data_IF_292456037710
#
_entry.id   IF_292456037710
#
_cell.length_a   1.000
_cell.length_b   1.000
_cell.length_c   1.000
_cell.angle_alpha   90.00
_cell.angle_beta   90.00
_cell.angle_gamma   90.00
#
_symmetry.space_group_name_H-M   'P 1'
#
loop_
_entity.id
_entity.type
_entity.pdbx_description
1 polymer ?
#
# COMPACT_ATOMS: atom_id res chain seq x y z
N UNK A 1 -37.24 15.73 26.33
CA UNK A 1 -36.38 14.62 26.15
C UNK A 1 -35.73 14.71 25.87
N UNK A 2 -34.74 15.32 25.52
CA UNK A 2 -33.26 15.22 24.92
C UNK A 2 -32.86 13.50 24.30
N UNK A 3 -33.06 13.04 23.57
CA UNK A 3 -31.98 12.10 23.33
C UNK A 3 -30.90 12.08 23.32
N UNK A 4 -29.97 11.49 24.09
CA UNK A 4 -28.88 11.83 24.65
C UNK A 4 -28.41 10.48 22.70
N UNK A 5 -27.77 11.29 22.25
CA UNK A 5 -26.83 10.52 20.98
C UNK A 5 -25.75 10.24 21.73
N UNK A 6 -26.01 8.98 21.93
CA UNK A 6 -24.21 8.05 22.59
C UNK A 6 -23.76 7.87 21.13
N UNK A 7 -22.62 7.99 21.17
CA UNK A 7 -21.30 8.24 20.12
C UNK A 7 -21.07 6.25 19.84
N UNK A 8 -22.37 5.72 18.66
CA UNK A 8 -22.71 4.81 17.87
C UNK A 8 -20.93 4.39 17.96
N UNK A 9 -20.63 3.27 18.66
CA UNK A 9 -19.04 2.73 18.03
C UNK A 9 -19.75 1.70 17.31
N UNK A 10 -18.21 0.93 16.75
CA UNK A 10 -18.76 -0.01 15.55
C UNK A 10 -19.00 -1.05 16.18
N UNK A 11 -20.19 -1.46 15.80
CA UNK A 11 -21.02 -2.82 16.56
C UNK A 11 -21.09 -3.77 15.06
N UNK A 12 -20.49 -5.05 15.44
CA UNK A 12 -20.74 -6.31 15.11
C UNK A 12 -22.31 -7.17 15.57
N UNK A 13 -22.71 -7.86 14.90
CA UNK A 13 -23.79 -8.56 15.95
C UNK A 13 -23.54 -10.21 15.80
N UNK A 14 -22.89 -10.61 14.96
CA UNK A 14 -21.98 -11.67 14.71
C UNK A 14 -20.70 -11.92 14.58
N UNK A 15 -19.71 -12.58 15.07
CA UNK A 15 -18.93 -13.17 14.51
C UNK A 15 -18.53 -14.28 13.82
N UNK A 16 -17.41 -14.25 12.82
CA UNK A 16 -17.67 -15.90 12.34
C UNK A 16 -15.79 -16.07 11.86
N UNK A 17 -15.14 -16.87 13.08
CA UNK A 17 -14.10 -17.34 12.20
C UNK A 17 -14.64 -17.91 11.21
N UNK A 18 -14.01 -17.96 10.03
CA UNK A 18 -14.22 -18.86 9.18
C UNK A 18 -13.35 -19.91 8.78
N UNK A 19 -13.26 -21.24 8.16
CA UNK A 19 -12.49 -22.46 7.96
C UNK A 19 -12.40 -22.23 6.37
N UNK A 20 -12.83 -21.71 5.48
CA UNK A 20 -12.14 -21.77 3.73
C UNK A 20 -12.34 -20.51 3.52
N UNK A 21 -12.12 -19.85 2.41
CA UNK A 21 -12.22 -19.25 1.83
C UNK A 21 -13.40 -19.65 0.90
N UNK A 22 -13.95 -20.18 0.73
CA UNK A 22 -15.17 -20.20 0.14
C UNK A 22 -16.56 -20.02 1.14
N UNK A 23 -16.46 -20.04 2.38
CA UNK A 23 -17.36 -19.79 3.35
C UNK A 23 -17.20 -18.21 3.42
N UNK A 24 -15.72 -17.87 3.43
CA UNK A 24 -15.62 -16.27 3.76
C UNK A 24 -16.37 -15.58 2.14
N UNK A 25 -16.49 -16.36 1.39
CA UNK A 25 -16.92 -15.29 0.02
C UNK A 25 -18.30 -15.56 -0.09
N UNK A 26 -19.04 -16.27 0.34
CA UNK A 26 -20.54 -16.48 0.70
C UNK A 26 -20.60 -15.72 1.66
N UNK A 27 -20.20 -15.82 2.94
CA UNK A 27 -20.57 -14.64 3.40
C UNK A 27 -20.32 -12.89 3.32
N UNK A 28 -19.74 -13.07 2.56
CA UNK A 28 -19.12 -11.87 2.11
C UNK A 28 -19.88 -10.97 1.01
N UNK A 29 -20.80 -11.85 0.34
CA UNK A 29 -21.46 -11.43 -0.86
C UNK A 29 -22.80 -10.61 0.37
N UNK A 30 -23.36 -11.05 1.30
CA UNK A 30 -24.32 -10.02 1.84
C UNK A 30 -23.59 -8.89 2.31
N UNK A 31 -24.13 -7.46 1.85
CA UNK A 31 -23.58 -6.14 1.98
C UNK A 31 -23.54 -5.54 3.95
N UNK A 32 -24.43 -6.43 4.49
CA UNK A 32 -24.27 -5.58 5.76
C UNK A 32 -23.42 -6.62 6.64
N UNK A 33 -22.35 -7.62 6.00
CA UNK A 33 -21.15 -8.31 6.75
C UNK A 33 -19.95 -7.59 5.89
N UNK A 34 -18.91 -7.83 6.96
CA UNK A 34 -17.25 -7.50 6.41
C UNK A 34 -16.05 -8.00 7.24
N UNK A 35 -15.56 -8.47 5.99
CA UNK A 35 -13.89 -9.00 6.02
C UNK A 35 -13.77 -7.80 7.27
N UNK A 36 -12.93 -8.66 8.10
CA UNK A 36 -12.14 -7.79 9.20
C UNK A 36 -10.46 -8.25 9.22
N UNK A 37 -9.90 -7.21 9.34
CA UNK A 37 -8.07 -7.97 9.21
C UNK A 37 -7.81 -7.11 10.69
N UNK A 38 -6.90 -6.35 10.81
CA UNK A 38 -6.48 -5.27 11.94
C UNK A 38 -7.16 -4.56 12.66
N UNK A 39 -8.95 -4.44 11.89
CA UNK A 39 -9.56 -3.32 12.60
C UNK A 39 -9.82 -2.06 13.18
N UNK A 40 -8.41 -1.92 12.75
CA UNK A 40 -8.22 -0.19 12.82
C UNK A 40 -8.82 0.96 12.79
N UNK A 41 -9.34 0.79 11.20
CA UNK A 41 -10.02 1.51 10.66
C UNK A 41 -11.35 1.10 10.93
N UNK A 42 -11.80 0.05 10.59
CA UNK A 42 -13.05 -0.58 11.45
C UNK A 42 -13.86 -0.38 12.46
N UNK A 43 -13.06 0.07 13.54
CA UNK A 43 -13.39 0.26 15.13
C UNK A 43 -13.35 1.35 15.20
N UNK A 44 -13.38 2.42 13.95
CA UNK A 44 -13.20 4.10 14.12
C UNK A 44 -15.00 4.39 13.65
N UNK A 45 -14.93 3.23 12.66
CA UNK A 45 -16.27 3.65 11.52
C UNK A 45 -17.79 3.69 12.77
N UNK A 46 -18.76 4.12 12.09
CA UNK A 46 -19.75 3.98 12.70
C UNK A 46 -20.75 2.90 12.33
N UNK A 47 -20.35 1.49 11.47
CA UNK A 47 -20.76 0.74 10.83
C UNK A 47 -21.18 -0.25 11.90
N UNK A 48 -22.53 -0.58 11.39
CA UNK A 48 -23.31 -1.48 12.12
C UNK A 48 -23.25 -2.30 11.20
N UNK A 49 -22.20 -3.97 11.44
CA UNK A 49 -22.13 -4.76 10.47
C UNK A 49 -22.86 -6.54 11.29
N UNK A 50 -23.42 -7.26 10.35
CA UNK A 50 -24.33 -7.99 10.75
C UNK A 50 -23.54 -9.16 10.86
N UNK A 51 -22.49 -9.41 10.34
CA UNK A 51 -21.34 -10.18 10.58
C UNK A 51 -19.63 -9.84 10.43
N UNK A 52 -18.93 -9.85 11.09
CA UNK A 52 -17.38 -9.55 10.98
C UNK A 52 -17.01 -10.82 10.87
N UNK A 53 -16.69 -10.87 9.34
CA UNK A 53 -15.64 -12.15 8.84
C UNK A 53 -14.29 -11.94 9.21
N UNK A 54 -13.84 -13.12 9.92
CA UNK A 54 -12.11 -13.38 10.53
C UNK A 54 -11.54 -14.00 9.52
N UNK A 55 -10.60 -14.03 9.02
CA UNK A 55 -9.78 -14.83 8.05
C UNK A 55 -8.46 -15.07 8.62
N UNK A 56 -8.02 -15.33 9.89
CA UNK A 56 -7.21 -15.56 10.98
C UNK A 56 -7.05 -16.88 10.53
N UNK A 57 -8.06 -17.77 10.52
CA UNK A 57 -7.99 -19.22 10.79
C UNK A 57 -7.61 -19.90 9.32
N UNK A 58 -7.11 -19.24 8.41
CA UNK A 58 -6.52 -19.48 6.87
C UNK A 58 -5.32 -19.81 6.49
N UNK A 59 -4.74 -19.54 7.45
CA UNK A 59 -3.00 -19.40 7.25
C UNK A 59 -2.58 -18.45 6.36
N UNK A 60 -3.14 -17.24 6.06
CA UNK A 60 -3.15 -16.08 5.50
C UNK A 60 -1.92 -15.02 6.07
N UNK A 61 -1.40 -15.07 6.71
CA UNK A 61 -0.62 -14.41 7.82
C UNK A 61 0.89 -14.79 7.35
N UNK A 62 1.59 -15.57 6.73
CA UNK A 62 2.66 -16.08 6.71
C UNK A 62 3.11 -15.09 4.61
N UNK A 63 4.53 -14.90 4.95
CA UNK A 63 5.39 -14.30 3.99
C UNK A 63 6.06 -15.34 3.40
N UNK A 64 5.78 -15.73 2.29
CA UNK A 64 6.76 -17.04 1.73
C UNK A 64 7.42 -16.16 0.64
N UNK A 65 8.82 -17.06 0.44
CA UNK A 65 9.99 -16.46 -0.52
C UNK A 65 10.80 -17.26 -0.97
N UNK A 66 10.54 -17.56 -2.54
CA UNK A 66 11.45 -18.48 -3.08
C UNK A 66 12.36 -17.34 -4.23
N UNK A 67 12.61 -18.08 -5.21
CA UNK A 67 13.64 -17.29 -5.97
C UNK A 67 13.59 -16.25 -6.76
N UNK A 68 11.65 -16.55 -7.29
CA UNK A 68 11.15 -15.64 -8.21
C UNK A 68 10.22 -14.17 -7.70
N UNK A 69 9.89 -14.68 -6.68
CA UNK A 69 8.80 -13.88 -5.60
C UNK A 69 9.02 -13.64 -4.19
N UNK A 70 8.50 -13.06 -3.74
CA UNK A 70 7.48 -12.98 -2.50
C UNK A 70 5.66 -13.00 -2.55
N UNK A 71 5.54 -13.85 -1.81
CA UNK A 71 4.07 -14.17 -1.64
C UNK A 71 3.69 -13.70 -0.06
N UNK A 72 3.03 -12.61 -0.25
CA UNK A 72 2.73 -12.22 1.32
C UNK A 72 0.94 -12.02 1.52
N UNK A 73 0.54 -12.94 2.47
CA UNK A 73 -0.60 -13.13 2.64
C UNK A 73 -1.43 -11.66 2.86
N UNK A 74 -2.89 -11.88 2.83
CA UNK A 74 -3.42 -10.44 3.23
C UNK A 74 -3.65 -10.24 4.64
N UNK A 75 -3.54 -11.30 5.56
CA UNK A 75 -3.46 -10.96 7.02
C UNK A 75 -2.24 -11.06 7.97
N UNK A 76 -1.27 -11.28 6.88
CA UNK A 76 0.05 -10.49 7.25
C UNK A 76 0.32 -9.01 7.47
N UNK A 77 1.18 -8.99 9.29
CA UNK A 77 0.84 -7.65 9.51
C UNK A 77 2.04 -6.59 8.96
N UNK A 78 1.48 -5.17 8.90
CA UNK A 78 2.46 -4.58 8.64
C UNK A 78 4.21 -4.16 9.17
N UNK A 79 4.10 -4.90 10.88
CA UNK A 79 5.14 -5.34 11.37
C UNK A 79 5.80 -6.68 11.25
N UNK A 80 5.15 -7.80 10.71
CA UNK A 80 5.85 -8.61 9.92
C UNK A 80 6.20 -8.21 8.07
N UNK A 81 5.79 -7.63 7.90
CA UNK A 81 6.06 -7.17 6.16
C UNK A 81 7.76 -5.56 6.94
N UNK A 82 7.89 -4.86 8.01
CA UNK A 82 8.72 -3.89 8.03
C UNK A 82 9.79 -5.05 8.94
N UNK A 83 9.66 -6.29 9.14
CA UNK A 83 11.10 -6.94 9.73
C UNK A 83 11.24 -7.89 8.43
N UNK A 84 10.92 -8.27 7.73
CA UNK A 84 11.25 -9.13 7.04
C UNK A 84 12.55 -9.26 6.36
N UNK A 85 13.46 -9.73 6.46
CA UNK A 85 14.84 -9.48 6.17
C UNK A 85 14.92 -10.04 4.82
N UNK A 86 14.51 -10.83 4.21
CA UNK A 86 14.58 -11.12 2.57
C UNK A 86 13.81 -9.74 1.82
N UNK A 87 12.58 -9.33 1.78
CA UNK A 87 11.97 -8.38 1.52
C UNK A 87 13.48 -7.11 1.96
N UNK A 88 13.52 -7.00 2.89
CA UNK A 88 14.76 -5.27 3.12
C UNK A 88 15.86 -5.72 2.24
N UNK A 89 15.93 -6.80 2.64
CA UNK A 89 17.42 -6.74 1.71
C UNK A 89 17.22 -7.00 0.18
N UNK A 90 16.52 -7.74 -0.45
CA UNK A 90 16.10 -7.67 -1.66
C UNK A 90 15.67 -6.12 -2.14
N UNK A 91 14.76 -5.41 -1.81
CA UNK A 91 14.78 -4.04 -1.87
C UNK A 91 15.29 -2.85 -1.28
N UNK A 92 16.37 -3.51 -0.54
CA UNK A 92 17.27 -2.41 -0.13
C UNK A 92 16.51 -1.51 0.62
N UNK A 93 15.95 -2.03 1.72
CA UNK A 93 14.91 -1.10 2.97
C UNK A 93 13.97 -0.57 2.45
N UNK A 94 13.25 -0.29 1.67
CA UNK A 94 12.45 0.47 0.84
C UNK A 94 11.02 -0.09 1.34
N UNK A 95 11.04 -1.45 2.05
CA UNK A 95 9.95 -1.84 2.82
C UNK A 95 9.98 -1.41 4.18
N UNK A 96 11.13 -1.09 4.81
CA UNK A 96 11.27 -0.55 6.06
C UNK A 96 10.88 0.70 6.13
N UNK A 97 10.93 1.44 4.87
CA UNK A 97 10.97 3.04 4.88
C UNK A 97 9.31 3.11 4.94
N UNK A 98 8.52 2.65 3.70
CA UNK A 98 7.15 2.55 3.67
C UNK A 98 6.33 1.99 4.37
N UNK A 99 7.15 1.50 5.60
CA UNK A 99 6.14 1.08 6.54
C UNK A 99 6.47 1.78 7.91
N UNK A 100 7.83 1.96 8.17
CA UNK A 100 8.09 2.81 9.75
C UNK A 100 7.75 3.67 10.29
N UNK A 101 6.95 4.56 9.35
CA UNK A 101 5.94 6.21 9.81
C UNK A 101 4.47 5.54 9.96
N UNK A 102 4.25 4.56 9.16
CA UNK A 102 2.36 4.14 9.72
C UNK A 102 1.99 4.11 11.19
N UNK A 103 1.72 5.48 11.55
CA UNK A 103 1.35 5.65 13.27
C UNK A 103 2.58 4.63 13.95
N UNK A 104 1.99 4.34 14.91
CA UNK A 104 3.34 3.29 15.82
C UNK A 104 3.48 1.95 15.65
N UNK A 105 4.55 1.47 16.30
CA UNK A 105 4.54 0.27 16.65
C UNK A 105 3.31 -0.93 17.02
N UNK A 106 2.78 -0.30 17.80
CA UNK A 106 1.46 -0.82 18.41
C UNK A 106 0.36 -1.19 16.82
N UNK A 107 0.05 -0.19 15.97
CA UNK A 107 -0.55 0.01 15.24
C UNK A 107 -0.28 -1.47 14.19
N UNK A 108 1.42 -1.04 14.36
CA UNK A 108 1.83 -1.97 12.85
C UNK A 108 1.72 -3.49 13.00
N UNK A 109 1.71 -3.80 14.32
CA UNK A 109 1.52 -5.23 15.10
C UNK A 109 0.00 -5.34 15.16
N UNK A 110 -1.15 -4.38 14.11
CA UNK A 110 -2.42 -5.54 14.14
C UNK A 110 -2.87 -5.10 12.72
N UNK A 111 -2.40 -3.98 11.52
CA UNK A 111 -2.68 -3.41 10.84
C UNK A 111 -2.14 -4.52 9.77
N UNK A 112 -3.15 -4.94 8.73
CA UNK A 112 -2.62 -6.30 8.19
C UNK A 112 -1.84 -5.61 6.50
N UNK A 113 -1.75 -5.75 5.74
CA UNK A 113 -1.05 -5.56 4.32
C UNK A 113 -2.16 -5.54 3.87
N UNK A 114 -3.01 -6.66 3.53
CA UNK A 114 -4.09 -6.87 3.35
C UNK A 114 -5.24 -5.63 3.36
N UNK A 115 -5.57 -5.41 3.91
CA UNK A 115 -6.09 -4.05 4.76
C UNK A 115 -5.58 -2.85 3.72
N UNK A 116 -4.14 -2.87 3.94
CA UNK A 116 -3.65 -1.41 3.10
C UNK A 116 -3.53 -1.65 1.75
N UNK A 117 -3.98 -2.53 0.91
CA UNK A 117 -3.96 -2.57 -0.49
C UNK A 117 -5.26 -2.87 -0.96
N UNK A 118 -5.97 -3.43 -0.53
CA UNK A 118 -7.87 -3.94 -0.90
C UNK A 118 -8.44 -2.00 -0.25
N UNK A 119 -8.12 -1.30 0.73
CA UNK A 119 -8.88 -0.41 0.92
C UNK A 119 -8.15 0.96 0.24
N UNK A 120 -7.45 1.01 -1.15
CA UNK A 120 -7.07 1.80 -1.79
C UNK A 120 -7.25 2.99 -1.41
N UNK A 121 -7.12 3.22 -0.26
CA UNK A 121 -6.07 4.50 0.46
C UNK A 121 -5.83 5.02 -0.35
N UNK A 122 -5.87 6.73 -0.65
CA UNK A 122 -5.11 7.81 -1.57
C UNK A 122 -3.62 7.78 -0.63
N UNK A 123 -4.00 7.29 0.71
CA UNK A 123 -2.60 7.98 1.70
C UNK A 123 -1.74 6.39 2.12
N UNK A 124 -2.06 5.42 1.05
CA UNK A 124 -1.15 4.10 1.57
C UNK A 124 -0.18 4.34 1.44
N UNK A 125 0.92 4.17 2.52
CA UNK A 125 2.04 3.80 2.03
C UNK A 125 2.79 2.61 0.96
N UNK A 126 1.79 1.65 1.56
CA UNK A 126 2.25 0.14 1.45
C UNK A 126 1.43 0.32 0.03
N UNK A 127 0.41 0.63 -0.49
CA UNK A 127 0.23 1.04 -1.55
C UNK A 127 0.58 1.73 -2.97
N UNK A 128 1.04 3.27 -2.51
CA UNK A 128 2.25 3.44 -3.30
C UNK A 128 3.59 3.14 -3.29
N UNK A 129 4.14 2.33 -1.87
CA UNK A 129 5.48 1.60 -2.74
C UNK A 129 5.59 0.39 -3.34
N UNK A 130 4.40 -0.40 -3.40
CA UNK A 130 3.92 -1.45 -3.86
C UNK A 130 3.82 -1.45 -5.46
N UNK A 131 3.18 -0.31 -5.80
CA UNK A 131 2.44 0.19 -7.38
C UNK A 131 3.70 0.48 -8.14
N UNK A 132 5.19 0.81 -7.72
CA UNK A 132 6.75 1.08 -8.51
C UNK A 132 6.82 -0.38 -8.54
N UNK A 133 6.67 -1.50 -7.96
CA UNK A 133 7.12 -2.74 -8.44
C UNK A 133 6.79 -3.54 -9.15
N UNK A 134 7.06 -4.87 -9.21
CA UNK A 134 6.10 -5.70 -9.84
C UNK A 134 5.04 -6.89 -9.29
N UNK A 135 4.19 -6.04 -9.31
CA UNK A 135 3.47 -6.12 -7.75
C UNK A 135 2.13 -6.81 -8.52
N UNK A 136 1.67 -8.00 -8.11
CA UNK A 136 0.50 -8.67 -8.08
C UNK A 136 -0.26 -8.93 -6.93
N UNK A 137 -2.33 -9.05 -7.13
CA UNK A 137 -2.81 -9.23 -6.03
C UNK A 137 -3.75 -10.61 -6.36
N UNK A 138 -3.33 -11.65 -5.58
CA UNK A 138 -4.59 -12.88 -6.08
C UNK A 138 -5.87 -12.88 -5.39
N UNK A 139 -6.90 -12.89 -6.02
CA UNK A 139 -7.90 -12.60 -5.35
C UNK A 139 -8.70 -14.04 -5.58
N UNK A 140 -9.59 -14.34 -4.88
CA UNK A 140 -10.12 -15.72 -4.58
C UNK A 140 -11.47 -15.96 -5.34
N UNK A 141 -11.82 -14.83 -6.33
CA UNK A 141 -12.56 -15.21 -7.23
C UNK A 141 -12.35 -14.65 -8.64
N UNK A 142 -11.74 -13.37 -8.59
CA UNK A 142 -11.41 -12.79 -10.06
C UNK A 142 -9.63 -13.51 -10.28
N UNK A 143 -8.81 -14.47 -9.64
CA UNK A 143 -7.79 -14.84 -9.97
C UNK A 143 -6.57 -13.68 -9.31
N UNK A 144 -5.64 -13.89 -10.24
CA UNK A 144 -4.40 -13.16 -10.21
C UNK A 144 -4.68 -11.67 -11.29
N UNK A 145 -4.27 -10.75 -11.14
CA UNK A 145 -3.75 -9.01 -10.95
C UNK A 145 -3.60 -8.36 -10.63
N UNK A 146 -3.04 -7.59 -11.70
CA UNK A 146 -1.75 -6.32 -11.70
C UNK A 146 -2.37 -6.16 -10.90
N UNK A 147 -1.21 -5.27 -9.82
CA UNK A 147 -1.53 -4.19 -8.61
C UNK A 147 -1.82 -2.59 -9.18
N UNK A 148 -1.41 -2.49 -10.35
CA UNK A 148 -1.67 -1.39 -11.23
C UNK A 148 -3.13 -1.14 -11.20
N UNK A 149 -3.48 -2.44 -12.30
CA UNK A 149 -5.17 -2.82 -12.39
C UNK A 149 -6.27 -2.76 -11.03
N UNK A 150 -5.27 -3.37 -10.07
CA UNK A 150 -6.28 -3.58 -9.27
C UNK A 150 -6.86 -2.26 -8.47
N UNK A 151 -5.88 -1.66 -8.37
CA UNK A 151 -5.87 0.33 -7.87
C UNK A 151 -6.83 0.85 -8.74
N UNK A 152 -7.04 0.34 -9.92
CA UNK A 152 -8.26 1.43 -10.45
C UNK A 152 -9.40 0.64 -10.69
N UNK A 153 -9.60 -0.05 -10.07
CA UNK A 153 -11.07 -1.16 -10.26
C UNK A 153 -11.60 -0.54 -9.31
N UNK A 154 -13.23 -0.42 -9.43
CA UNK A 154 -14.11 -0.29 -8.21
C UNK A 154 -13.95 -0.75 -6.81
N UNK A 155 -14.26 -0.69 -5.99
CA UNK A 155 -14.46 -1.89 -4.70
C UNK A 155 -15.60 -2.92 -5.16
N UNK A 156 -15.56 -4.10 -5.03
CA UNK A 156 -16.20 -5.07 -4.90
C UNK A 156 -16.21 -5.93 -3.79
N UNK A 157 -16.34 -7.69 -3.79
CA UNK A 157 -17.15 -8.18 -2.60
C UNK A 157 -16.29 -9.26 -2.91
N UNK A 158 -14.87 -9.87 -3.79
CA UNK A 158 -14.33 -10.23 -3.54
C UNK A 158 -13.11 -10.34 -2.60
N UNK A 159 -12.18 -11.81 -1.92
CA UNK A 159 -11.74 -12.01 -1.31
C UNK A 159 -10.08 -11.62 -1.65
N UNK A 160 -9.25 -10.74 -1.01
CA UNK A 160 -7.79 -10.55 -1.40
C UNK A 160 -6.82 -11.17 -0.41
N UNK A 161 -6.66 -12.64 -1.28
CA UNK A 161 -6.15 -13.81 -0.40
C UNK A 161 -4.36 -12.97 -0.16
N UNK A 162 -3.71 -12.75 -1.61
CA UNK A 162 -2.27 -12.80 -0.92
C UNK A 162 -1.48 -11.49 -1.79
N UNK A 163 -0.75 -10.70 -1.41
CA UNK A 163 0.18 -10.10 -2.71
C UNK A 163 1.21 -10.67 -3.17
N UNK A 164 1.66 -10.73 -4.54
CA UNK A 164 2.46 -11.20 -5.07
C UNK A 164 3.71 -10.04 -5.65
N UNK A 165 5.15 -10.50 -4.80
CA UNK A 165 5.68 -8.81 -5.34
C UNK A 165 7.01 -10.04 -6.48
N UNK A 166 7.43 -9.73 -7.27
CA UNK A 166 8.25 -10.32 -8.17
C UNK A 166 9.82 -9.72 -8.24
N UNK A 167 10.33 -11.15 -8.12
CA UNK A 167 12.16 -10.81 -8.02
C UNK A 167 12.58 -10.35 -9.38
N UNK A 168 12.35 -9.27 -9.86
CA UNK A 168 12.43 -8.87 -11.21
C UNK A 168 13.96 -7.92 -11.21
N UNK A 169 14.75 -7.65 -10.31
CA UNK A 169 15.90 -7.00 -10.41
C UNK A 169 15.47 -5.66 -10.22
N UNK A 170 14.21 -4.76 -10.15
CA UNK A 170 14.32 -3.71 -9.54
C UNK A 170 14.60 -2.88 -8.55
N UNK A 171 15.16 -2.13 -8.34
CA UNK A 171 16.04 -0.75 -7.88
C UNK A 171 14.99 0.21 -7.56
N UNK A 172 14.73 -0.03 -6.03
CA UNK A 172 13.54 1.01 -5.41
C UNK A 172 13.89 2.01 -4.54
N UNK A 173 13.58 3.02 -4.13
CA UNK A 173 13.45 4.63 -3.63
C UNK A 173 12.14 4.63 -2.88
N UNK A 174 11.91 4.63 -1.56
CA UNK A 174 10.55 5.16 -1.19
C UNK A 174 10.47 6.55 0.20
N UNK A 175 9.83 7.47 -0.47
CA UNK A 175 10.00 8.46 0.55
C UNK A 175 8.72 9.29 0.28
N UNK A 176 8.55 9.83 1.99
CA UNK A 176 7.28 10.09 2.40
C UNK A 176 7.61 11.35 3.18
N UNK A 177 6.82 12.56 3.08
CA UNK A 177 6.50 13.26 3.77
C UNK A 177 5.06 13.45 5.01
N UNK A 178 5.57 14.16 6.33
CA UNK A 178 4.32 14.17 7.63
C UNK A 178 5.13 15.52 7.89
N UNK A 179 3.30 16.08 8.43
CA UNK A 179 3.87 17.14 9.65
C UNK A 179 4.46 16.57 11.06
N UNK A 180 3.96 15.35 10.93
CA UNK A 180 4.45 14.69 12.09
C UNK A 180 4.39 13.57 12.38
N UNK A 181 5.66 12.40 12.63
CA UNK A 181 6.15 11.71 12.61
C UNK A 181 5.45 10.13 12.11
N UNK A 182 4.39 10.77 12.70
CA UNK A 182 3.24 9.34 12.61
C UNK A 182 1.64 9.76 11.95
N UNK A 183 1.95 10.55 11.45
CA UNK A 183 0.53 11.31 10.58
C UNK A 183 0.41 10.95 9.26
N UNK A 184 -0.56 10.76 8.72
CA UNK A 184 -0.87 10.74 7.69
C UNK A 184 0.18 11.05 6.53
N UNK A 185 1.07 10.85 5.51
CA UNK A 185 1.72 11.68 5.05
C UNK A 185 0.88 12.51 4.07
N UNK A 186 1.53 13.80 3.90
CA UNK A 186 1.04 15.13 2.73
C UNK A 186 1.25 14.33 1.35
N UNK A 187 2.40 13.40 0.98
CA UNK A 187 2.65 12.95 0.20
C UNK A 187 3.68 12.12 -0.04
N UNK A 188 3.25 10.92 -0.81
CA UNK A 188 4.14 9.74 -0.98
C UNK A 188 4.90 9.31 -1.94
N UNK A 189 6.02 9.28 -2.00
CA UNK A 189 6.32 8.80 -3.25
C UNK A 189 7.60 7.51 -3.58
N UNK A 190 7.53 6.75 -4.63
CA UNK A 190 8.16 5.26 -4.56
C UNK A 190 8.65 5.89 -6.41
N UNK A 191 10.26 5.58 -6.44
CA UNK A 191 10.38 5.52 -7.67
C UNK A 191 11.44 3.83 -7.92
N UNK A 192 11.09 2.95 -8.88
CA UNK A 192 11.88 1.99 -9.04
C UNK A 192 12.43 1.98 -10.74
N UNK A 193 13.40 1.39 -10.53
CA UNK A 193 14.17 1.51 -12.10
C UNK A 193 14.37 -0.06 -12.63
N UNK A 194 14.13 -0.78 -13.62
CA UNK A 194 14.50 -2.07 -13.90
C UNK A 194 15.40 -2.17 -15.46
N UNK A 195 16.62 -1.51 -16.13
CA UNK A 195 16.96 -1.37 -17.27
C UNK A 195 16.95 -0.25 -17.22
N UNK A 196 16.50 0.74 -18.61
CA UNK A 196 15.93 1.59 -18.42
C UNK A 196 14.56 2.27 -18.22
N UNK A 197 13.98 1.19 -18.17
CA UNK A 197 12.60 1.66 -17.69
C UNK A 197 12.64 2.01 -16.23
N UNK A 198 11.85 3.36 -15.95
CA UNK A 198 11.37 4.10 -14.38
C UNK A 198 10.00 3.77 -14.44
N UNK A 199 9.57 3.07 -12.77
CA UNK A 199 8.03 3.47 -12.27
C UNK A 199 8.44 4.44 -11.31
N UNK A 200 7.57 5.26 -11.38
CA UNK A 200 6.85 6.36 -10.60
C UNK A 200 5.98 6.54 -9.68
N UNK A 201 5.51 6.25 -8.29
CA UNK A 201 4.44 5.90 -7.89
C UNK A 201 3.88 7.22 -7.01
N UNK A 202 2.91 8.01 -7.08
CA UNK A 202 2.44 9.14 -5.68
C UNK A 202 1.34 8.83 -5.44
N UNK A 203 1.55 8.96 -4.45
CA UNK A 203 0.42 8.83 -3.39
C UNK A 203 0.21 10.08 -2.27
N UNK A 204 -0.70 10.23 -1.49
CA UNK A 204 -1.16 10.83 -0.77
C UNK A 204 -1.32 12.16 -1.42
N UNK A 205 -1.75 12.50 -2.84
CA UNK A 205 -1.63 13.72 -3.47
C UNK A 205 -3.58 14.38 -3.24
N UNK A 206 -4.01 14.00 -2.47
CA UNK A 206 -5.74 14.08 -2.59
C UNK A 206 -6.53 13.42 -3.33
N UNK A 207 -5.64 11.87 -4.11
CA UNK A 207 -6.75 10.79 -4.60
C UNK A 207 -6.30 9.92 -4.83
N UNK A 208 -6.03 8.33 -5.53
CA UNK A 208 -5.44 7.35 -5.34
C UNK A 208 -4.12 7.31 -5.83
N UNK A 209 -3.57 6.94 -5.71
CA UNK A 209 -1.96 6.48 -5.60
C UNK A 209 -2.04 6.00 -7.33
N UNK A 210 -1.39 6.68 -7.88
CA UNK A 210 -1.34 7.04 -8.97
C UNK A 210 0.27 5.98 -9.20
N UNK A 211 0.69 5.55 -10.47
CA UNK A 211 1.83 5.09 -11.24
C UNK A 211 2.41 5.36 -12.53
N UNK A 212 2.86 5.89 -13.01
CA UNK A 212 3.56 6.45 -14.48
C UNK A 212 4.77 5.54 -14.48
N UNK A 213 4.86 5.25 -15.83
CA UNK A 213 6.09 4.22 -16.48
C UNK A 213 6.53 4.94 -17.66
N UNK A 214 7.85 5.00 -17.85
CA UNK A 214 8.59 6.29 -18.61
C UNK A 214 9.96 5.42 -18.33
N UNK A 215 10.40 4.59 -19.90
CA UNK A 215 11.61 4.27 -20.74
C UNK A 215 12.35 5.63 -21.22
N UNK A 216 13.66 5.56 -20.18
CA UNK A 216 14.75 6.62 -20.99
C UNK A 216 15.54 6.58 -19.96
N UNK A 217 16.87 7.06 -20.88
CA UNK A 217 17.90 7.44 -20.04
C UNK A 217 17.84 8.42 -19.48
N UNK A 218 18.50 8.37 -18.10
CA UNK A 218 17.96 9.34 -17.08
C UNK A 218 19.63 10.06 -16.67
N UNK A 219 20.13 11.61 -17.51
CA UNK A 219 21.09 12.10 -16.94
C UNK A 219 21.01 13.27 -16.05
N UNK A 220 19.37 13.67 -16.13
CA UNK A 220 19.55 15.12 -15.15
C UNK A 220 17.80 14.30 -14.85
N UNK A 221 18.54 14.07 -13.37
CA UNK A 221 17.51 13.48 -12.44
C UNK A 221 16.18 14.61 -11.99
N UNK A 222 16.91 16.09 -11.93
CA UNK A 222 15.90 17.09 -11.84
C UNK A 222 15.01 17.26 -12.78
N UNK A 223 15.15 17.16 -14.10
CA UNK A 223 14.47 17.21 -15.23
C UNK A 223 13.79 16.18 -15.32
N UNK A 224 13.92 15.47 -15.15
CA UNK A 224 13.40 14.06 -15.70
C UNK A 224 12.15 13.89 -14.46
N UNK A 225 12.77 14.05 -12.86
CA UNK A 225 11.46 14.43 -12.02
C UNK A 225 10.03 15.46 -11.84
N UNK A 226 10.73 16.72 -13.30
CA UNK A 226 10.28 17.58 -13.05
C UNK A 226 8.90 17.19 -14.13
N UNK A 227 9.01 16.58 -15.23
CA UNK A 227 8.99 15.71 -16.29
C UNK A 227 7.80 14.73 -15.52
N UNK A 228 8.31 13.84 -15.26
CA UNK A 228 7.20 13.06 -14.60
C UNK A 228 6.12 13.00 -13.46
N UNK A 229 6.64 13.98 -13.15
CA UNK A 229 4.95 14.75 -11.77
C UNK A 229 4.52 15.73 -12.33
N UNK A 230 4.83 16.27 -13.75
CA UNK A 230 3.57 16.86 -14.74
C UNK A 230 2.82 15.99 -14.86
N UNK A 231 2.61 14.81 -14.80
CA UNK A 231 1.46 13.65 -15.41
C UNK A 231 0.38 13.81 -14.49
N UNK A 232 0.86 13.82 -12.67
CA UNK A 232 -0.19 13.76 -12.07
C UNK A 232 -0.44 14.89 -11.76
N UNK A 233 -2.15 14.81 -11.16
CA UNK A 233 -3.04 15.80 -10.99
C UNK A 233 -2.72 15.72 -9.35
N UNK A 234 -2.79 17.13 -8.64
CA UNK A 234 -2.88 17.23 -7.52
C UNK A 234 -4.11 18.42 -6.87
N UNK A 235 -4.40 17.70 -5.58
CA UNK A 235 -5.47 18.86 -5.22
C UNK A 235 -5.13 19.25 -3.58
N UNK A 236 -5.73 20.09 -3.05
CA UNK A 236 -5.04 21.14 -2.07
C UNK A 236 -6.38 20.60 -0.45
N UNK A 237 -5.98 20.20 0.41
CA UNK A 237 -6.43 19.79 1.59
C UNK A 237 -6.13 20.47 2.82
N UNK A 238 -6.67 20.37 4.00
CA UNK A 238 -6.16 20.55 5.38
C UNK A 238 -4.44 20.45 5.57
N UNK A 239 -3.42 19.61 4.99
CA UNK A 239 -2.72 18.62 5.35
C UNK A 239 -1.77 19.47 4.22
N UNK A 240 -2.37 19.95 2.97
CA UNK A 240 -1.12 20.66 1.99
C UNK A 240 -1.99 21.46 1.28
N UNK A 241 -1.46 22.11 0.67
CA UNK A 241 -1.90 22.94 -1.24
C UNK A 241 -1.44 21.73 -2.56
N UNK A 242 -1.93 22.25 -3.66
CA UNK A 242 -2.00 21.52 -4.34
C UNK A 242 -0.34 22.08 -4.88
N UNK A 243 0.27 23.34 -4.88
CA UNK A 243 1.22 23.62 -4.87
C UNK A 243 2.49 23.05 -3.88
N UNK A 244 2.24 22.85 -3.04
CA UNK A 244 3.06 22.03 -2.24
C UNK A 244 3.37 20.66 -2.31
N UNK A 245 2.21 20.19 -2.47
CA UNK A 245 2.47 18.60 -2.82
C UNK A 245 3.43 18.21 -4.32
N UNK A 246 2.82 19.00 -5.13
CA UNK A 246 3.90 19.13 -6.75
C UNK A 246 5.10 19.33 -6.04
N UNK A 247 5.12 20.44 -5.74
CA UNK A 247 7.03 20.43 -5.10
C UNK A 247 7.60 19.86 -4.55
N UNK A 248 6.68 19.25 -3.51
CA UNK A 248 7.52 17.96 -2.94
C UNK A 248 7.54 16.66 -3.51
N UNK A 249 6.48 16.54 -4.29
CA UNK A 249 6.57 15.23 -5.48
C UNK A 249 7.60 15.17 -6.13
N UNK A 250 7.77 16.29 -7.17
CA UNK A 250 9.04 16.96 -7.78
C UNK A 250 10.40 16.25 -7.16
N UNK A 251 10.57 17.12 -5.39
CA UNK A 251 11.81 16.95 -5.12
C UNK A 251 11.95 15.39 -4.26
N UNK A 252 11.39 14.72 -3.97
CA UNK A 252 10.73 13.24 -3.55
C UNK A 252 11.68 12.30 -4.83
N UNK A 253 10.84 12.60 -5.79
CA UNK A 253 11.02 12.27 -7.01
C UNK A 253 12.54 11.87 -7.65
N UNK A 254 12.96 13.18 -7.39
CA UNK A 254 14.55 13.62 -8.17
C UNK A 254 16.03 12.60 -6.65
N UNK A 255 15.09 12.69 -5.46
CA UNK A 255 15.97 12.05 -4.40
C UNK A 255 15.94 10.90 -4.95
N UNK A 256 14.83 10.13 -4.71
CA UNK A 256 14.43 8.92 -5.03
C UNK A 256 15.73 8.28 -6.23
N UNK A 257 15.38 9.01 -7.86
CA UNK A 257 16.16 9.08 -8.33
C UNK A 257 17.98 8.74 -8.67
N UNK A 258 18.25 10.03 -7.72
CA UNK A 258 19.32 9.91 -7.42
C UNK A 258 19.99 9.37 -6.59
N UNK A 259 19.28 8.33 -5.75
CA UNK A 259 19.70 7.16 -4.55
C UNK A 259 19.61 6.24 -5.85
N UNK A 260 19.05 5.79 -6.31
CA UNK A 260 18.79 4.62 -6.99
C UNK A 260 20.55 4.97 -8.44
N UNK A 261 20.47 5.99 -8.80
CA UNK A 261 21.76 5.69 -10.14
C UNK A 261 23.01 6.05 -8.98
N UNK A 262 23.28 6.74 -8.05
CA UNK A 262 24.48 6.11 -7.01
C UNK A 262 25.04 4.54 -7.18
N UNK A 263 23.60 4.07 -6.61
CA UNK A 263 23.86 3.02 -6.12
C UNK A 263 24.38 1.82 -7.66
N UNK A 264 23.64 2.25 -8.65
CA UNK A 264 24.00 1.58 -9.91
C UNK A 264 26.23 1.96 -10.31
N UNK A 265 25.97 3.01 -9.98
CA UNK A 265 27.65 3.30 -10.01
C UNK A 265 28.55 2.49 -9.47
N UNK A 266 28.49 2.35 -7.78
CA UNK A 266 29.02 1.42 -7.16
C UNK A 266 29.14 0.27 -7.02
N UNK A 267 28.30 -0.51 -8.05
CA UNK A 267 27.79 -2.20 -8.14
C UNK A 267 28.73 -2.23 -9.93
N UNK A 268 29.24 -1.23 -10.46
CA UNK A 268 30.11 -1.30 -11.85
C UNK A 268 31.36 -0.83 -11.61
N UNK A 269 31.56 -0.48 -10.20
CA UNK A 269 33.45 -0.09 -10.14
C UNK A 269 33.52 -1.66 -9.42
#
# INVERSE_FOLDING_TARGET
MTKERGISLFHAKNYRKVESLEEAYELNQKKSNAIIGGMLWLKMSRRNIQTAIDLSGLGLDQIEEDAEEFRIGCMCTLRQLEKHEGLHQYFEGAMKECTRHIVGTQFRNSATVGGSIFGRFGFSDILTCFLALDTYVELYHAGVVALSEFAKMPRDRDILVRIIIKKDGRKIAYQSHREAATDFPVIACAVAKKEDTWYVSVGARSGKAELSVRQQQVTDAGAFAKEMISEYTFSSNMRGSEAYRRHLAEVYTKRAVQKILAKSSEKGA
#
